data_IF_086829143246
#
_entry.id   IF_086829143246
#
_cell.length_a   1.000
_cell.length_b   1.000
_cell.length_c   1.000
_cell.angle_alpha   90.00
_cell.angle_beta   90.00
_cell.angle_gamma   90.00
#
_symmetry.space_group_name_H-M   'P 1'
#
loop_
_entity.id
_entity.type
_entity.pdbx_description
1 polymer ?
#
# COMPACT_ATOMS: atom_id res chain seq x y z
N UNK A 1 49.08 -22.20 -3.06
CA UNK A 1 48.72 -22.58 -2.42
C UNK A 1 47.36 -21.92 -1.92
N UNK A 2 47.51 -21.06 -1.58
CA UNK A 2 46.52 -19.78 -1.56
C UNK A 2 45.79 -19.45 -2.46
N UNK A 3 45.96 -19.03 -3.79
CA UNK A 3 44.96 -19.32 -4.75
C UNK A 3 43.56 -19.93 -4.61
N UNK A 4 44.07 -21.35 -4.35
CA UNK A 4 43.05 -22.35 -4.26
C UNK A 4 42.54 -22.33 -2.98
N UNK A 5 42.92 -21.68 -2.36
CA UNK A 5 42.28 -21.72 -0.88
C UNK A 5 40.77 -20.26 -0.93
N UNK A 6 41.71 -19.39 -1.35
CA UNK A 6 40.73 -18.01 -1.63
C UNK A 6 39.44 -18.92 -2.24
N UNK A 7 39.79 -19.63 -3.69
CA UNK A 7 38.53 -19.94 -4.69
C UNK A 7 37.91 -20.95 -3.68
N UNK A 8 38.04 -21.98 -2.77
CA UNK A 8 37.26 -22.73 -1.97
C UNK A 8 36.91 -21.51 -0.85
N UNK A 9 37.21 -20.71 0.04
CA UNK A 9 36.36 -19.54 0.65
C UNK A 9 35.49 -19.10 0.20
N UNK A 10 35.50 -18.74 -1.00
CA UNK A 10 34.57 -17.55 -1.77
C UNK A 10 33.55 -18.90 -2.40
N UNK A 11 33.71 -19.74 -2.79
CA UNK A 11 32.58 -20.97 -3.03
C UNK A 11 32.20 -21.18 -2.01
N UNK A 12 32.36 -21.50 -0.48
CA UNK A 12 31.81 -22.14 0.75
C UNK A 12 30.86 -20.59 0.83
N UNK A 13 31.27 -19.36 0.77
CA UNK A 13 30.65 -18.19 0.69
C UNK A 13 29.64 -17.80 0.49
N UNK A 14 29.34 -18.21 -1.18
CA UNK A 14 28.43 -18.16 -1.77
C UNK A 14 27.23 -19.40 -1.78
N UNK A 15 27.74 -20.30 -1.15
CA UNK A 15 27.11 -21.62 -1.15
C UNK A 15 25.71 -21.14 -0.26
N UNK A 16 26.60 -20.85 1.20
CA UNK A 16 26.00 -20.42 2.78
C UNK A 16 24.60 -19.20 1.95
N UNK A 17 25.37 -18.26 1.20
CA UNK A 17 24.53 -17.43 1.01
C UNK A 17 23.35 -17.54 -0.09
N UNK A 18 23.29 -18.50 -0.47
CA UNK A 18 22.33 -19.09 -2.08
C UNK A 18 21.95 -20.34 -0.73
N UNK A 19 21.79 -21.00 0.20
CA UNK A 19 21.33 -21.97 1.04
C UNK A 19 20.05 -21.42 1.85
N UNK A 20 18.86 -21.71 0.93
CA UNK A 20 17.35 -21.83 1.24
C UNK A 20 17.49 -20.66 2.28
N UNK A 21 17.36 -18.99 1.97
CA UNK A 21 17.09 -18.10 2.32
C UNK A 21 16.75 -17.42 1.35
N UNK A 22 16.05 -16.33 2.46
CA UNK A 22 15.46 -15.25 1.26
C UNK A 22 16.84 -14.35 0.36
N UNK A 23 16.31 -13.94 -0.77
CA UNK A 23 16.71 -13.11 -1.36
C UNK A 23 16.26 -12.26 -1.55
N UNK A 24 17.21 -10.81 -2.53
CA UNK A 24 16.83 -10.11 -3.19
C UNK A 24 17.44 -10.34 -4.59
N UNK A 25 16.86 -8.93 -5.25
CA UNK A 25 17.56 -8.91 -6.65
C UNK A 25 19.31 -8.30 -6.50
N UNK A 26 19.26 -7.50 -5.52
CA UNK A 26 20.89 -6.72 -5.19
C UNK A 26 21.55 -8.22 -4.90
N UNK A 27 20.90 -9.04 -3.95
CA UNK A 27 21.96 -9.89 -3.69
C UNK A 27 21.89 -10.82 -4.62
N UNK A 28 20.72 -11.46 -5.48
CA UNK A 28 21.65 -11.67 -6.97
C UNK A 28 22.58 -11.33 -7.96
N UNK A 29 22.27 -9.95 -7.81
CA UNK A 29 23.67 -9.03 -8.05
C UNK A 29 25.15 -8.93 -7.89
N UNK A 30 25.04 -9.29 -6.80
CA UNK A 30 25.85 -9.24 -5.90
C UNK A 30 26.96 -10.91 -6.04
N UNK A 31 26.09 -11.83 -5.60
CA UNK A 31 26.15 -13.45 -6.00
C UNK A 31 26.82 -13.34 -7.36
N UNK A 32 25.82 -13.01 -8.19
CA UNK A 32 26.65 -13.23 -9.52
C UNK A 32 27.90 -12.75 -10.05
N UNK A 33 28.29 -11.22 -9.85
CA UNK A 33 29.79 -10.58 -9.57
C UNK A 33 30.67 -11.44 -8.77
N UNK A 34 30.13 -12.30 -7.82
CA UNK A 34 31.09 -12.94 -7.04
C UNK A 34 31.26 -14.77 -7.93
N UNK A 35 30.37 -15.03 -8.60
CA UNK A 35 30.29 -16.18 -9.50
C UNK A 35 31.43 -15.83 -10.66
N UNK A 36 31.00 -14.36 -11.30
CA UNK A 36 31.59 -14.06 -12.67
C UNK A 36 33.70 -13.80 -12.12
N UNK A 37 33.87 -13.69 -10.99
CA UNK A 37 35.38 -13.42 -10.15
C UNK A 37 35.67 -14.61 -9.82
N UNK A 38 34.89 -15.73 -10.11
CA UNK A 38 35.41 -16.79 -9.70
C UNK A 38 35.79 -18.08 -10.65
N UNK A 39 36.69 -18.71 -10.46
CA UNK A 39 37.38 -19.85 -11.65
C UNK A 39 36.41 -21.17 -10.86
N UNK A 40 36.03 -21.42 -10.25
CA UNK A 40 34.81 -22.84 -10.08
C UNK A 40 33.45 -22.45 -9.91
N UNK A 41 32.92 -21.33 -9.40
CA UNK A 41 31.62 -20.47 -9.77
C UNK A 41 31.27 -20.42 -11.24
N UNK A 42 32.18 -19.71 -12.06
CA UNK A 42 31.86 -19.09 -13.57
C UNK A 42 31.07 -20.65 -14.30
N UNK A 43 30.24 -20.21 -14.78
CA UNK A 43 29.03 -20.73 -15.36
C UNK A 43 28.70 -22.17 -15.30
N UNK A 44 28.89 -22.12 -13.64
CA UNK A 44 28.41 -23.36 -12.78
C UNK A 44 27.17 -23.04 -12.79
N UNK A 45 26.40 -24.63 -12.25
CA UNK A 45 24.77 -25.02 -12.38
C UNK A 45 24.28 -23.55 -11.80
N UNK A 46 25.28 -23.16 -10.19
CA UNK A 46 24.81 -22.22 -9.70
C UNK A 46 24.51 -20.34 -9.73
N UNK A 47 25.81 -20.52 -11.07
CA UNK A 47 25.85 -19.65 -11.66
C UNK A 47 24.64 -19.20 -12.63
N UNK A 48 24.22 -20.76 -13.05
CA UNK A 48 23.20 -20.49 -14.06
C UNK A 48 21.42 -19.85 -13.33
N UNK A 49 21.69 -20.63 -12.34
CA UNK A 49 20.04 -20.54 -11.69
C UNK A 49 20.25 -18.93 -10.70
N UNK A 50 21.07 -18.40 -10.37
CA UNK A 50 21.17 -17.05 -10.08
C UNK A 50 21.17 -16.06 -11.08
N UNK A 51 21.71 -16.09 -12.21
CA UNK A 51 21.10 -15.50 -13.63
C UNK A 51 19.53 -15.77 -14.14
N UNK A 52 19.10 -16.74 -13.99
CA UNK A 52 18.01 -17.01 -13.90
C UNK A 52 17.01 -16.41 -12.83
N UNK A 53 17.14 -16.07 -11.34
CA UNK A 53 16.60 -15.79 -10.84
C UNK A 53 16.49 -14.46 -10.83
N UNK A 54 17.63 -14.07 -11.22
CA UNK A 54 18.18 -12.25 -11.09
C UNK A 54 16.76 -11.96 -12.46
N UNK A 55 16.89 -12.60 -13.99
CA UNK A 55 16.38 -12.02 -14.93
C UNK A 55 14.43 -12.19 -14.58
N UNK A 56 14.32 -13.01 -13.51
CA UNK A 56 12.52 -13.26 -13.44
C UNK A 56 12.33 -12.50 -12.49
N UNK A 57 13.34 -11.72 -11.46
CA UNK A 57 13.34 -10.73 -10.97
C UNK A 57 13.20 -9.20 -11.32
N UNK A 58 14.03 -9.18 -12.44
CA UNK A 58 13.95 -7.90 -13.42
C UNK A 58 12.28 -7.60 -14.30
N UNK A 59 12.25 -9.08 -14.57
CA UNK A 59 11.16 -9.53 -15.45
C UNK A 59 9.74 -8.67 -14.97
N UNK A 60 9.53 -9.05 -12.91
CA UNK A 60 8.96 -8.79 -11.69
C UNK A 60 8.81 -7.54 -11.67
N UNK A 61 9.87 -6.75 -11.60
CA UNK A 61 10.10 -5.55 -11.43
C UNK A 61 9.55 -4.62 -12.26
N UNK A 62 9.81 -4.96 -13.85
CA UNK A 62 9.37 -4.14 -15.22
C UNK A 62 8.12 -4.03 -15.12
N UNK A 63 7.40 -5.38 -14.82
CA UNK A 63 5.95 -5.57 -14.78
C UNK A 63 5.24 -4.38 -13.53
N UNK A 64 5.88 -4.71 -12.24
CA UNK A 64 5.07 -4.11 -11.32
C UNK A 64 5.31 -2.16 -12.01
N UNK A 65 6.56 -2.08 -12.33
CA UNK A 65 7.14 -0.64 -12.84
C UNK A 65 5.42 -0.11 -13.79
N UNK A 66 5.09 -1.15 -14.47
CA UNK A 66 4.28 -0.28 -15.57
C UNK A 66 2.93 -0.52 -15.18
N UNK A 67 2.80 -0.97 -13.42
CA UNK A 67 1.62 -1.54 -12.86
C UNK A 67 1.15 -0.28 -12.10
N UNK A 68 2.75 0.36 -11.49
CA UNK A 68 2.64 1.30 -10.27
C UNK A 68 2.75 2.69 -11.02
N UNK A 69 4.20 2.75 -11.35
CA UNK A 69 4.55 3.55 -11.85
C UNK A 69 4.35 4.09 -13.06
N UNK A 70 4.07 5.91 -12.82
CA UNK A 70 3.90 6.50 -14.50
C UNK A 70 4.77 6.77 -14.88
N UNK A 71 4.92 7.72 -16.18
CA UNK A 71 5.66 8.10 -16.76
C UNK A 71 7.04 9.58 -15.95
N UNK A 72 5.86 10.10 -14.95
CA UNK A 72 6.69 11.17 -14.10
C UNK A 72 6.43 11.19 -12.82
N UNK A 73 7.21 9.80 -12.49
CA UNK A 73 7.34 9.75 -10.67
C UNK A 73 7.57 10.38 -10.32
N UNK A 74 7.62 11.16 -8.85
CA UNK A 74 8.52 11.03 -7.83
C UNK A 74 9.52 10.08 -7.15
N UNK A 75 8.51 8.95 -6.79
CA UNK A 75 8.65 8.02 -6.17
C UNK A 75 9.06 6.46 -6.81
N UNK A 76 10.42 5.86 -6.26
CA UNK A 76 10.58 4.74 -6.58
C UNK A 76 9.98 3.95 -6.61
N UNK A 77 9.80 2.19 -6.69
CA UNK A 77 8.55 1.34 -6.70
C UNK A 77 8.40 1.16 -4.98
N UNK A 78 9.69 0.95 -4.57
CA UNK A 78 9.58 0.53 -3.31
C UNK A 78 9.36 1.64 -2.51
N UNK A 79 9.17 2.72 -3.03
CA UNK A 79 8.72 3.87 -2.14
C UNK A 79 7.12 3.82 -2.25
N UNK A 80 6.53 3.45 -3.43
CA UNK A 80 5.45 3.73 -4.01
C UNK A 80 4.53 2.33 -3.27
N UNK A 81 5.33 1.04 -3.19
CA UNK A 81 4.70 0.22 -2.58
C UNK A 81 5.03 -0.15 -1.04
N UNK A 82 5.69 0.04 -0.33
CA UNK A 82 5.72 0.76 1.11
C UNK A 82 4.53 1.98 1.24
N UNK A 83 4.08 1.68 2.70
CA UNK A 83 3.83 3.35 3.49
C UNK A 83 4.74 4.52 3.63
N UNK A 84 3.79 5.14 4.15
CA UNK A 84 4.58 6.53 3.89
C UNK A 84 5.75 6.90 5.21
N UNK A 85 6.86 7.24 5.30
CA UNK A 85 7.53 7.46 5.96
C UNK A 85 7.73 9.19 6.67
N UNK A 86 7.43 9.59 5.40
CA UNK A 86 7.31 11.18 5.12
C UNK A 86 5.89 12.13 6.20
N UNK A 87 5.26 10.74 6.67
CA UNK A 87 3.63 11.60 7.21
C UNK A 87 4.28 12.74 8.72
N UNK A 88 5.73 12.11 9.38
CA UNK A 88 5.26 12.66 10.81
C UNK A 88 6.10 14.00 10.83
N UNK A 89 7.00 13.62 9.63
CA UNK A 89 7.94 15.40 9.41
C UNK A 89 7.20 16.15 8.30
N UNK A 90 5.99 15.90 7.60
CA UNK A 90 5.15 16.78 7.34
C UNK A 90 3.69 17.24 8.25
N UNK A 91 3.44 16.84 9.68
CA UNK A 91 3.10 16.96 10.27
C UNK A 91 3.72 18.08 11.04
N UNK A 92 4.99 17.99 11.01
CA UNK A 92 5.75 19.07 11.84
C UNK A 92 5.78 19.95 10.99
N UNK A 93 5.75 20.31 9.77
CA UNK A 93 5.59 21.30 8.92
C UNK A 93 6.94 20.99 7.70
N UNK A 94 7.68 19.92 8.32
CA UNK A 94 9.05 19.87 7.59
C UNK A 94 8.69 20.23 5.79
N UNK A 95 9.79 20.85 5.03
CA UNK A 95 9.24 20.92 3.64
C UNK A 95 10.29 20.22 3.24
N UNK A 96 9.73 18.68 2.44
CA UNK A 96 10.56 17.67 1.81
C UNK A 96 10.49 17.66 0.60
N UNK A 97 11.74 18.62 -0.16
CA UNK A 97 11.59 18.58 -1.63
C UNK A 97 11.81 16.93 -2.28
N UNK A 98 10.80 16.88 -3.14
CA UNK A 98 11.04 15.48 -4.12
C UNK A 98 11.21 15.82 -5.60
N UNK A 99 11.96 15.16 -5.89
CA UNK A 99 12.71 15.11 -7.18
C UNK A 99 12.22 14.19 -8.56
N UNK A 100 11.88 14.58 -9.17
CA UNK A 100 11.33 13.42 -10.69
C UNK A 100 13.09 12.74 -10.80
N UNK A 101 12.81 11.11 -10.69
CA UNK A 101 12.96 10.87 -10.82
C UNK A 101 12.96 10.09 -12.51
N UNK A 102 14.69 10.28 -12.61
CA UNK A 102 14.80 10.34 -14.51
C UNK A 102 14.95 8.64 -14.41
N UNK A 103 13.58 7.86 -15.18
CA UNK A 103 14.09 6.60 -15.86
C UNK A 103 14.70 6.03 -15.25
N UNK A 104 14.69 5.39 -13.69
CA UNK A 104 15.50 4.54 -13.15
C UNK A 104 15.48 2.93 -13.61
N UNK A 105 16.38 2.48 -13.67
CA UNK A 105 16.83 0.76 -13.96
C UNK A 105 16.13 0.10 -13.04
N UNK A 106 15.33 -1.19 -13.58
CA UNK A 106 14.84 -1.84 -12.47
C UNK A 106 15.56 -2.14 -11.78
N UNK A 107 17.01 -2.24 -11.64
CA UNK A 107 17.97 -2.96 -11.02
C UNK A 107 17.75 -1.54 -8.96
N UNK A 108 17.56 -0.69 -9.70
CA UNK A 108 17.58 0.69 -9.00
C UNK A 108 16.53 0.73 -7.52
N UNK A 109 15.12 0.33 -8.31
CA UNK A 109 13.51 0.21 -7.71
C UNK A 109 13.94 -0.34 -6.43
N UNK A 110 14.82 -1.02 -5.43
CA UNK A 110 14.70 -2.25 -4.64
C UNK A 110 16.16 -1.53 -3.75
N UNK A 111 17.21 -0.32 -4.20
CA UNK A 111 17.86 -0.21 -3.07
C UNK A 111 17.44 0.24 -1.45
N UNK A 112 16.65 0.67 -0.93
CA UNK A 112 16.09 0.48 0.08
C UNK A 112 15.69 -0.75 0.77
N UNK A 113 15.30 -2.05 0.08
CA UNK A 113 15.36 -3.24 0.60
C UNK A 113 17.01 -3.73 1.21
N UNK A 114 18.25 -3.48 0.85
CA UNK A 114 19.41 -3.82 1.63
C UNK A 114 19.81 -3.31 3.09
N UNK A 115 18.45 -2.38 3.57
CA UNK A 115 18.26 -1.98 4.48
C UNK A 115 17.77 -3.18 5.74
N UNK A 116 17.25 -4.32 4.83
CA UNK A 116 16.75 -5.45 6.03
C UNK A 116 17.78 -6.51 5.57
N UNK A 117 17.84 -7.31 6.94
CA UNK A 117 18.48 -8.19 7.39
C UNK A 117 17.61 -9.78 6.71
N UNK A 118 15.68 -9.41 7.13
CA UNK A 118 15.07 -10.64 6.50
C UNK A 118 13.82 -9.80 6.02
N UNK A 119 13.07 -10.70 6.14
CA UNK A 119 11.27 -10.61 5.49
C UNK A 119 11.01 -10.06 6.80
N UNK A 120 11.26 -11.11 8.33
CA UNK A 120 10.51 -10.74 9.19
C UNK A 120 10.93 -8.51 9.23
N UNK A 121 12.04 -8.31 9.86
CA UNK A 121 12.41 -7.29 9.91
C UNK A 121 11.44 -6.00 9.14
N UNK A 122 11.80 -6.71 7.60
CA UNK A 122 11.35 -5.77 6.77
C UNK A 122 9.38 -5.61 7.10
N UNK A 123 8.63 -6.20 7.08
CA UNK A 123 7.40 -6.63 7.51
C UNK A 123 7.01 -5.92 8.77
N UNK A 124 7.69 -5.72 9.71
CA UNK A 124 7.70 -5.46 11.15
C UNK A 124 7.73 -3.97 11.29
N UNK A 125 8.77 -2.98 10.26
CA UNK A 125 9.23 -1.72 9.68
C UNK A 125 7.54 -1.70 8.46
N UNK A 126 7.20 -2.31 8.11
CA UNK A 126 6.26 -1.62 7.26
C UNK A 126 4.81 -1.53 8.06
N UNK A 127 4.81 -2.55 9.47
CA UNK A 127 3.94 -2.80 9.83
C UNK A 127 3.59 -1.24 11.01
N UNK A 128 4.90 -1.25 11.63
CA UNK A 128 5.30 0.49 12.17
C UNK A 128 5.23 1.35 11.06
N UNK A 129 5.27 1.40 10.09
CA UNK A 129 4.82 2.66 9.23
C UNK A 129 3.31 2.83 8.74
N UNK A 130 2.71 1.72 8.71
CA UNK A 130 1.45 2.07 9.03
C UNK A 130 0.34 2.19 10.13
N UNK A 131 1.11 1.82 11.06
CA UNK A 131 0.99 2.38 12.54
C UNK A 131 1.01 3.23 12.75
N UNK A 132 1.86 4.17 12.35
CA UNK A 132 2.25 5.59 12.67
C UNK A 132 1.52 6.14 11.49
N UNK A 133 1.39 5.92 10.11
CA UNK A 133 -0.02 7.02 9.07
C UNK A 133 -1.44 6.54 9.77
N UNK A 134 -1.68 5.28 10.04
CA UNK A 134 -2.69 5.53 10.76
C UNK A 134 -3.52 6.76 11.99
N UNK A 135 -1.89 6.55 12.68
CA UNK A 135 -2.26 7.29 14.04
C UNK A 135 -2.14 9.25 13.97
N UNK A 136 -1.14 9.67 12.85
CA UNK A 136 -0.79 11.16 12.01
C UNK A 136 -1.75 11.82 11.33
N UNK A 137 -2.43 10.92 10.51
CA UNK A 137 -3.08 11.20 9.26
C UNK A 137 -4.47 12.56 9.68
N UNK A 138 -4.81 12.03 10.95
CA UNK A 138 -6.25 13.19 11.21
C UNK A 138 -4.67 14.40 11.46
N UNK A 139 -3.87 14.53 12.47
CA UNK A 139 -2.98 15.30 12.74
C UNK A 139 -2.57 16.44 11.86
N UNK A 140 -2.01 15.18 10.19
CA UNK A 140 -1.93 16.14 9.33
C UNK A 140 -2.48 16.91 8.56
N UNK A 141 -3.76 16.35 8.55
CA UNK A 141 -5.36 17.06 7.77
C UNK A 141 -5.26 18.39 8.84
N UNK A 142 -5.57 18.14 10.12
CA UNK A 142 -5.79 19.73 11.09
C UNK A 142 -4.42 20.49 10.94
N UNK A 143 -3.35 19.93 10.30
CA UNK A 143 -1.89 20.90 10.64
C UNK A 143 -1.84 21.41 9.36
N UNK A 144 -2.53 20.76 7.82
CA UNK A 144 -2.80 21.65 6.98
C UNK A 144 -3.66 22.12 6.34
N UNK A 145 -4.94 21.95 7.22
CA UNK A 145 -5.93 22.94 6.78
C UNK A 145 -5.88 24.38 7.41
N UNK A 146 -4.96 24.66 8.64
CA UNK A 146 -4.44 25.72 9.17
C UNK A 146 -2.84 26.22 8.81
N UNK A 147 -2.48 25.74 7.78
CA UNK A 147 -1.45 26.71 7.37
C UNK A 147 -2.02 26.94 6.12
N UNK A 148 -1.20 28.47 5.38
CA UNK A 148 -1.31 28.97 4.07
C UNK A 148 -0.80 27.99 3.07
N UNK A 149 -0.80 28.35 1.67
CA UNK A 149 -0.56 28.18 0.65
C UNK A 149 0.60 28.25 0.59
N UNK A 150 1.64 28.84 0.80
CA UNK A 150 2.81 29.24 0.80
C UNK A 150 3.83 27.97 1.70
N UNK A 151 2.87 27.65 2.66
CA UNK A 151 3.70 26.31 3.51
C UNK A 151 3.14 25.11 3.60
N UNK A 152 2.08 24.71 2.53
CA UNK A 152 1.76 23.51 1.76
C UNK A 152 2.02 23.02 0.23
N UNK A 153 2.84 24.11 -0.11
CA UNK A 153 2.50 24.23 -1.80
C UNK A 153 3.56 24.25 -2.18
N UNK A 154 4.29 23.52 -3.44
CA UNK A 154 5.66 22.89 -3.94
C UNK A 154 6.21 24.22 -4.34
N UNK A 155 5.69 25.20 -4.74
CA UNK A 155 6.54 26.45 -5.02
C UNK A 155 7.37 27.35 -4.22
N UNK A 156 7.12 27.47 -3.15
CA UNK A 156 7.78 27.72 -1.85
C UNK A 156 7.37 29.19 -1.93
N UNK A 157 7.06 29.90 -2.67
CA UNK A 157 6.57 31.06 -3.06
C UNK A 157 6.06 32.05 -2.41
N UNK A 158 5.88 33.31 -1.61
CA UNK A 158 5.07 34.26 -1.68
C UNK A 158 4.53 35.15 -2.69
N UNK A 159 5.36 34.80 -4.09
CA UNK A 159 5.57 35.89 -4.97
C UNK A 159 4.39 35.94 -5.94
N UNK A 160 3.39 35.03 -6.13
CA UNK A 160 2.78 34.87 -6.80
C UNK A 160 1.55 36.34 -6.58
N UNK A 161 1.84 37.09 -6.82
CA UNK A 161 1.00 38.84 -6.69
C UNK A 161 -0.07 38.57 -7.45
N UNK A 162 -0.75 37.19 -8.06
CA UNK A 162 -1.85 37.16 -8.97
C UNK A 162 -2.68 36.44 -8.02
N UNK A 163 -3.96 36.62 -7.89
CA UNK A 163 -4.83 35.27 -7.44
C UNK A 163 -4.92 34.36 -7.69
N UNK A 164 -4.47 33.32 -7.43
CA UNK A 164 -4.42 32.08 -7.92
C UNK A 164 -5.07 30.91 -7.44
N UNK A 165 -6.12 30.79 -8.26
CA UNK A 165 -7.12 29.44 -7.68
C UNK A 165 -6.19 28.10 -7.00
N UNK A 166 -6.82 28.09 -6.16
CA UNK A 166 -6.52 26.88 -5.23
C UNK A 166 -6.96 26.18 -5.31
N UNK A 167 -6.23 24.80 -5.02
CA UNK A 167 -6.48 22.91 -5.07
C UNK A 167 -6.20 22.62 -3.47
N UNK A 168 -7.55 21.98 -2.82
CA UNK A 168 -7.00 21.21 -1.87
C UNK A 168 -7.31 19.87 -2.15
N UNK A 169 -5.94 19.22 -1.57
CA UNK A 169 -5.82 17.64 -1.34
C UNK A 169 -6.94 16.70 -0.41
N UNK A 170 -8.00 16.51 -0.92
CA UNK A 170 -8.96 15.87 -0.05
C UNK A 170 -8.33 15.07 0.75
N UNK A 171 -7.21 14.18 0.70
CA UNK A 171 -6.92 13.40 1.80
C UNK A 171 -6.31 13.80 2.67
N UNK A 172 -4.95 14.81 2.58
CA UNK A 172 -3.52 15.30 3.31
C UNK A 172 -4.16 17.04 3.54
N UNK A 173 -5.33 17.59 2.80
CA UNK A 173 -5.32 18.87 3.12
C UNK A 173 -5.11 20.31 2.73
N UNK A 174 -3.95 19.52 2.21
CA UNK A 174 -2.52 20.22 2.25
C UNK A 174 -3.05 21.06 0.64
N UNK A 175 -2.86 22.48 1.01
CA UNK A 175 -3.09 24.01 -0.49
C UNK A 175 -1.96 23.83 -1.45
N UNK A 176 -2.64 24.08 -2.49
CA UNK A 176 -2.00 24.07 -3.88
C UNK A 176 -2.68 25.27 -4.79
N UNK A 177 -0.98 26.11 -5.45
CA UNK A 177 -2.31 26.67 -6.39
C UNK A 177 -2.32 25.81 -7.52
N UNK A 178 -3.33 26.28 -8.15
CA UNK A 178 -3.85 25.16 -9.57
C UNK A 178 -2.24 24.78 -10.51
N UNK A 179 -1.42 26.24 -10.93
CA UNK A 179 -0.30 26.18 -11.88
C UNK A 179 0.30 25.40 -11.16
N UNK A 180 0.82 24.92 -9.78
CA UNK A 180 1.61 24.15 -9.16
C UNK A 180 1.26 22.33 -9.28
N UNK A 181 0.02 22.14 -9.66
CA UNK A 181 -0.21 20.85 -9.68
C UNK A 181 0.03 20.43 -11.07
N UNK A 182 0.17 18.63 -10.88
CA UNK A 182 0.36 18.13 -12.43
C UNK A 182 -1.48 17.55 -12.21
N UNK A 183 -1.81 17.52 -13.04
CA UNK A 183 -3.28 17.10 -13.61
C UNK A 183 -2.88 15.46 -13.73
N UNK A 184 -3.22 14.63 -13.31
CA UNK A 184 -2.94 13.38 -13.57
C UNK A 184 -4.49 12.88 -14.00
N UNK A 185 -5.00 12.18 -14.98
CA UNK A 185 -5.82 11.32 -16.02
C UNK A 185 -7.09 10.58 -15.07
N UNK A 186 -6.05 10.30 -13.85
CA UNK A 186 -6.97 9.31 -12.41
C UNK A 186 -7.99 10.34 -11.61
N UNK A 187 -7.74 11.11 -11.88
CA UNK A 187 -8.55 12.39 -10.83
C UNK A 187 -9.83 12.61 -11.70
N UNK A 188 -9.54 12.50 -13.11
CA UNK A 188 -11.06 12.53 -14.15
C UNK A 188 -12.15 11.38 -13.23
N UNK A 189 -11.86 10.49 -12.79
CA UNK A 189 -12.49 9.46 -12.35
C UNK A 189 -13.17 9.48 -10.84
N UNK A 190 -12.04 10.41 -9.83
CA UNK A 190 -12.85 11.28 -9.02
C UNK A 190 -14.03 12.47 -9.46
N UNK A 191 -14.99 12.54 -8.34
CA UNK A 191 -15.69 13.38 -7.60
C UNK A 191 -15.41 14.82 -8.46
N UNK A 192 -16.30 15.05 -9.01
CA UNK A 192 -15.78 16.81 -9.52
C UNK A 192 -15.66 17.71 -8.30
N UNK A 193 -14.02 18.37 -8.39
CA UNK A 193 -13.64 18.86 -7.67
C UNK A 193 -12.93 18.70 -6.79
N UNK A 194 -12.56 16.73 -6.86
CA UNK A 194 -11.70 16.15 -6.03
C UNK A 194 -10.40 16.07 -6.43
N UNK A 195 -9.04 16.56 -5.85
CA UNK A 195 -8.26 16.66 -5.98
C UNK A 195 -7.14 16.11 -5.11
N UNK A 196 -6.13 15.14 -5.78
CA UNK A 196 -5.24 14.42 -4.63
C UNK A 196 -3.52 14.88 -5.53
N UNK A 197 -2.96 15.31 -4.43
CA UNK A 197 -1.73 15.79 -4.65
C UNK A 197 -0.69 14.59 -5.15
N UNK A 198 0.57 15.06 -5.51
CA UNK A 198 1.29 13.82 -5.99
C UNK A 198 1.78 13.52 -4.84
N UNK A 199 1.73 13.52 -3.66
CA UNK A 199 2.04 12.68 -2.41
C UNK A 199 1.62 11.94 -2.33
N UNK A 200 -0.10 12.34 -2.39
CA UNK A 200 -1.47 11.67 -1.74
C UNK A 200 -1.65 10.66 -3.07
N UNK A 201 -1.47 10.35 -4.69
CA UNK A 201 -1.52 10.30 -5.68
C UNK A 201 -0.60 8.67 -5.74
N UNK A 202 0.88 8.98 -4.80
CA UNK A 202 1.38 7.88 -5.10
C UNK A 202 1.13 6.41 -4.55
N UNK A 203 0.22 6.94 -3.80
CA UNK A 203 -0.52 5.51 -2.63
C UNK A 203 -1.92 5.17 -3.70
N UNK A 204 -1.96 5.69 -4.85
CA UNK A 204 -2.56 4.80 -5.65
C UNK A 204 -2.38 3.48 -5.80
N UNK A 205 -3.02 2.76 -5.91
CA UNK A 205 -3.15 0.90 -6.22
C UNK A 205 -3.40 0.01 -7.70
N UNK A 206 -2.96 -0.44 -8.35
CA UNK A 206 -3.23 -0.97 -9.40
C UNK A 206 -4.44 -2.10 -8.92
N UNK A 207 -5.18 -2.92 -9.88
CA UNK A 207 -6.09 -3.92 -9.74
C UNK A 207 -5.10 -5.22 -9.34
N UNK A 208 -5.97 -5.18 -7.83
CA UNK A 208 -5.26 -6.63 -7.09
C UNK A 208 -4.94 -7.82 -7.67
N UNK A 209 -5.96 -8.18 -8.84
CA UNK A 209 -5.37 -9.75 -9.51
C UNK A 209 -4.40 -9.55 -10.41
N UNK A 210 -3.91 -8.25 -11.22
CA UNK A 210 -2.99 -7.72 -12.20
C UNK A 210 -1.50 -8.27 -11.20
N UNK A 211 -1.40 -7.21 -9.99
CA UNK A 211 -0.55 -7.55 -9.14
C UNK A 211 -0.26 -8.95 -8.72
N UNK A 212 -0.85 -9.87 -8.22
CA UNK A 212 -1.15 -11.26 -8.04
C UNK A 212 -0.74 -12.40 -8.70
N UNK A 213 -1.07 -11.29 -10.42
CA UNK A 213 -0.65 -12.40 -11.36
C UNK A 213 0.77 -12.22 -11.64
N UNK A 214 1.81 -10.72 -11.44
CA UNK A 214 2.90 -10.76 -11.35
C UNK A 214 3.66 -11.27 -9.93
N UNK A 215 3.14 -11.38 -8.96
CA UNK A 215 4.12 -12.10 -8.11
C UNK A 215 3.84 -13.60 -8.39
N UNK A 216 2.65 -14.28 -9.27
CA UNK A 216 3.42 -15.89 -9.32
C UNK A 216 3.91 -16.09 -10.68
N UNK A 217 4.44 -15.26 -10.72
CA UNK A 217 5.62 -15.55 -12.00
C UNK A 217 7.17 -15.15 -11.65
N UNK A 218 7.00 -14.85 -10.16
CA UNK A 218 8.71 -14.19 -9.80
C UNK A 218 8.75 -15.70 -8.25
N UNK A 219 10.52 -15.46 -8.02
CA UNK A 219 10.94 -16.06 -7.41
C UNK A 219 10.14 -16.12 -5.95
N UNK A 220 9.36 -17.03 -5.33
CA UNK A 220 8.78 -16.58 -4.15
C UNK A 220 9.28 -16.11 -2.59
N UNK A 221 10.69 -16.94 -2.87
CA UNK A 221 11.75 -16.53 -1.59
C UNK A 221 12.29 -15.03 -1.94
N UNK A 222 11.64 -14.23 -2.48
CA UNK A 222 12.66 -12.71 -2.60
C UNK A 222 11.84 -11.98 -1.70
N UNK A 223 12.56 -10.98 -1.38
CA UNK A 223 12.30 -10.13 -0.09
C UNK A 223 10.94 -9.12 -1.16
N UNK A 224 11.47 -9.02 -2.16
CA UNK A 224 10.35 -7.66 -3.46
C UNK A 224 8.76 -8.78 -3.28
N UNK A 225 9.30 -9.93 -3.93
CA UNK A 225 7.64 -10.26 -4.11
C UNK A 225 7.26 -10.70 -2.92
N UNK A 226 7.63 -10.78 -1.65
CA UNK A 226 7.34 -10.49 -0.06
C UNK A 226 6.81 -9.25 -0.08
N UNK A 227 7.19 -8.44 -0.31
CA UNK A 227 6.71 -7.01 -0.13
C UNK A 227 5.58 -6.67 -0.23
N UNK A 228 5.82 -7.53 -2.18
CA UNK A 228 4.07 -7.02 -2.62
C UNK A 228 2.79 -7.92 -2.70
N UNK A 229 3.41 -9.11 -2.00
CA UNK A 229 2.49 -10.09 -1.19
C UNK A 229 1.81 -9.29 -0.10
N UNK A 230 2.83 -8.58 0.89
CA UNK A 230 2.42 -7.81 2.24
C UNK A 230 1.15 -7.22 1.64
N UNK A 231 1.48 -6.29 0.55
CA UNK A 231 0.47 -5.32 0.38
C UNK A 231 -0.74 -5.76 -0.30
N UNK A 232 -0.22 -7.25 -1.18
CA UNK A 232 -1.95 -7.55 -1.59
C UNK A 232 -3.02 -8.32 -0.57
N UNK A 233 -2.07 -8.20 0.53
CA UNK A 233 -2.51 -9.66 1.80
C UNK A 233 -3.55 -8.09 2.31
N UNK A 234 -2.68 -6.51 2.93
CA UNK A 234 -3.51 -6.01 3.21
C UNK A 234 -4.61 -5.27 2.62
N UNK A 235 -4.47 -5.08 1.16
CA UNK A 235 -5.70 -4.69 0.07
C UNK A 235 -6.67 -6.11 0.84
N UNK A 236 -6.79 -7.27 0.73
CA UNK A 236 -7.61 -8.02 1.11
C UNK A 236 -8.06 -7.72 2.27
N UNK A 237 -7.46 -7.93 3.15
CA UNK A 237 -8.02 -7.62 4.49
C UNK A 237 -8.95 -6.33 4.73
N UNK A 238 -8.47 -5.22 4.20
CA UNK A 238 -9.58 -3.95 4.01
C UNK A 238 -10.80 -4.18 3.36
N UNK A 239 -10.88 -4.95 1.95
CA UNK A 239 -11.87 -5.73 1.00
C UNK A 239 -12.60 -6.48 2.50
N UNK A 240 -12.07 -6.75 2.72
CA UNK A 240 -12.65 -8.19 3.70
C UNK A 240 -13.22 -7.00 5.07
N UNK A 241 -12.94 -6.30 5.52
CA UNK A 241 -13.61 -5.59 6.45
C UNK A 241 -14.84 -4.51 5.73
N UNK A 242 -14.83 -4.33 4.47
CA UNK A 242 -15.95 -3.56 3.99
C UNK A 242 -17.40 -5.01 3.38
N UNK A 243 -17.28 -5.88 3.95
CA UNK A 243 -18.37 -6.99 3.73
C UNK A 243 -17.82 -8.04 3.16
N UNK A 244 -16.91 -8.21 2.38
CA UNK A 244 -16.68 -10.04 2.37
C UNK A 244 -15.85 -10.75 3.10
N UNK A 245 -16.03 -10.21 4.46
CA UNK A 245 -15.84 -11.77 5.29
C UNK A 245 -16.24 -12.88 4.45
N UNK A 246 -15.60 -14.02 4.17
CA UNK A 246 -16.31 -15.20 3.52
C UNK A 246 -17.51 -15.23 4.69
N UNK A 247 -18.82 -15.30 3.79
CA UNK A 247 -20.24 -15.26 4.43
C UNK A 247 -20.44 -16.51 5.18
N UNK A 248 -20.97 -16.49 6.38
CA UNK A 248 -20.88 -17.63 7.30
C UNK A 248 -21.54 -18.47 6.45
N UNK A 249 -21.92 -18.88 4.87
CA UNK A 249 -22.26 -19.56 3.72
C UNK A 249 -20.75 -20.24 2.77
N UNK A 250 -19.81 -19.53 3.02
CA UNK A 250 -18.91 -19.36 2.27
C UNK A 250 -18.06 -20.31 3.36
N UNK A 251 -17.60 -19.76 4.70
CA UNK A 251 -17.15 -20.63 5.20
C UNK A 251 -17.57 -21.53 5.88
N UNK A 252 -18.61 -21.69 5.77
CA UNK A 252 -20.08 -23.19 6.00
C UNK A 252 -19.46 -24.02 4.42
N UNK A 253 -19.75 -23.67 3.69
CA UNK A 253 -19.39 -23.93 2.23
C UNK A 253 -18.23 -24.81 2.50
N UNK A 254 -16.60 -24.13 2.71
CA UNK A 254 -15.34 -24.37 3.03
C UNK A 254 -15.38 -25.62 4.37
N UNK A 255 -16.25 -25.48 5.15
CA UNK A 255 -16.26 -26.74 6.33
C UNK A 255 -17.41 -27.61 5.95
N UNK A 256 -18.03 -28.15 5.04
CA UNK A 256 -18.58 -29.14 4.41
C UNK A 256 -17.57 -29.71 3.00
N UNK A 257 -16.61 -29.08 2.72
CA UNK A 257 -15.55 -29.65 1.92
C UNK A 257 -14.63 -30.30 2.55
N UNK A 258 -14.00 -29.75 4.06
CA UNK A 258 -13.05 -30.96 4.61
C UNK A 258 -14.02 -31.67 5.51
N UNK A 259 -12.97 -32.87 5.98
CA UNK A 259 -13.18 -34.22 7.11
C UNK A 259 -13.91 -33.71 7.92
N UNK A 260 -15.08 -34.24 8.24
CA UNK A 260 -16.11 -33.85 9.28
C UNK A 260 -15.51 -34.10 10.78
N UNK A 261 -14.81 -34.72 10.85
CA UNK A 261 -14.11 -34.90 12.33
C UNK A 261 -12.76 -34.22 12.57
N UNK A 262 -12.53 -33.31 12.07
CA UNK A 262 -11.48 -32.35 12.11
C UNK A 262 -11.59 -31.61 13.47
N UNK A 263 -11.01 -31.81 14.61
CA UNK A 263 -10.75 -30.83 15.72
C UNK A 263 -11.03 -29.02 15.18
N UNK A 264 -10.62 -28.73 14.24
CA UNK A 264 -10.39 -27.24 13.73
C UNK A 264 -11.72 -27.14 12.77
N UNK A 265 -12.07 -27.87 12.23
CA UNK A 265 -13.65 -27.65 11.92
C UNK A 265 -14.91 -28.04 12.81
N UNK A 266 -14.72 -28.61 13.65
CA UNK A 266 -15.68 -28.58 15.06
C UNK A 266 -15.91 -26.84 15.42
N UNK A 267 -14.06 -26.81 15.86
CA UNK A 267 -13.92 -25.16 16.54
C UNK A 267 -14.79 -24.05 15.34
N UNK A 268 -14.37 -24.24 14.25
CA UNK A 268 -14.87 -23.62 13.04
C UNK A 268 -16.29 -23.40 12.67
N UNK A 269 -16.77 -24.10 12.85
CA UNK A 269 -18.41 -24.47 12.96
C UNK A 269 -18.99 -24.20 14.50
N UNK A 270 -18.76 -24.23 15.15
CA UNK A 270 -18.88 -23.67 16.27
C UNK A 270 -19.06 -21.83 16.47
N UNK A 271 -17.32 -21.45 15.83
CA UNK A 271 -17.49 -20.12 16.31
C UNK A 271 -18.71 -19.66 14.74
N UNK A 272 -19.18 -20.30 13.84
CA UNK A 272 -19.63 -19.67 12.70
C UNK A 272 -21.26 -19.58 13.71
N UNK A 273 -21.73 -21.05 14.33
CA UNK A 273 -22.84 -20.88 15.27
C UNK A 273 -22.90 -19.69 16.42
N UNK A 274 -22.20 -19.24 16.64
CA UNK A 274 -21.95 -18.35 17.75
C UNK A 274 -22.08 -16.97 17.04
N UNK A 275 -21.28 -16.95 15.74
CA UNK A 275 -21.29 -15.96 14.98
C UNK A 275 -23.29 -15.61 14.29
N UNK A 276 -23.52 -16.89 14.31
CA UNK A 276 -25.20 -16.64 13.64
C UNK A 276 -26.02 -15.90 15.03
N UNK A 277 -25.80 -16.22 16.23
CA UNK A 277 -26.64 -15.86 16.97
C UNK A 277 -26.38 -14.49 17.77
N UNK A 278 -25.05 -14.11 17.79
CA UNK A 278 -24.58 -12.44 17.92
C UNK A 278 -24.75 -11.83 17.13
N UNK A 279 -25.02 -11.87 15.63
CA UNK A 279 -25.70 -11.24 14.68
C UNK A 279 -27.60 -11.33 14.69
N UNK A 280 -27.87 -12.47 14.95
CA UNK A 280 -29.54 -12.43 15.38
C UNK A 280 -29.37 -11.20 16.77
N UNK A 281 -28.82 -11.46 18.03
CA UNK A 281 -28.59 -10.02 19.19
C UNK A 281 -28.48 -9.24 18.30
N UNK A 282 -27.47 -8.70 17.52
CA UNK A 282 -27.02 -7.49 17.11
C UNK A 282 -28.29 -6.92 16.08
N UNK A 283 -29.26 -7.99 15.51
CA UNK A 283 -30.71 -7.79 14.67
C UNK A 283 -31.29 -7.24 15.54
N UNK A 284 -31.64 -7.83 16.83
CA UNK A 284 -32.98 -7.87 17.59
C UNK A 284 -32.50 -5.95 18.46
N UNK A 285 -31.39 -6.04 18.96
CA UNK A 285 -31.05 -5.21 19.69
C UNK A 285 -31.13 -3.60 18.57
N UNK A 286 -30.41 -3.80 17.40
CA UNK A 286 -30.75 -2.55 16.33
C UNK A 286 -32.16 -2.08 16.06
N UNK A 287 -33.06 -3.34 15.98
CA UNK A 287 -34.51 -3.46 15.96
C UNK A 287 -35.15 -2.86 16.87
N UNK A 288 -34.79 -3.00 18.49
CA UNK A 288 -35.08 -2.68 19.56
C UNK A 288 -34.88 -1.27 19.51
N UNK A 289 -33.26 -0.30 19.14
CA UNK A 289 -32.73 0.73 18.81
C UNK A 289 -33.64 1.24 17.86
N UNK A 290 -34.19 0.59 17.10
CA UNK A 290 -34.71 1.59 15.82
C UNK A 290 -36.65 1.30 16.20
N UNK A 291 -37.11 1.25 17.40
CA UNK A 291 -38.24 1.27 17.60
C UNK A 291 -38.10 1.96 18.78
N UNK A 292 -36.92 2.70 19.69
CA UNK A 292 -36.82 3.20 20.49
C UNK A 292 -35.91 4.73 19.93
N UNK A 293 -36.22 4.09 18.40
CA UNK A 293 -35.49 5.38 17.81
C UNK A 293 -36.08 6.35 17.05
N UNK A 294 -37.75 6.62 17.52
CA UNK A 294 -38.29 7.66 17.42
C UNK A 294 -37.97 9.03 18.20
N UNK A 295 -37.16 8.84 19.59
CA UNK A 295 -36.69 9.63 20.91
C UNK A 295 -35.13 9.73 20.63
N UNK A 296 -34.65 8.96 19.97
CA UNK A 296 -33.57 9.61 19.82
C UNK A 296 -32.37 9.98 18.41
N UNK A 297 -32.45 11.50 18.39
CA UNK A 297 -32.10 12.79 17.53
C UNK A 297 -31.29 12.03 16.06
N UNK A 298 -32.15 12.37 14.93
CA UNK A 298 -31.29 11.95 13.90
C UNK A 298 -29.92 12.26 13.95
N UNK A 299 -29.32 13.22 14.43
CA UNK A 299 -28.11 13.88 14.63
C UNK A 299 -27.16 12.63 15.19
N UNK A 300 -27.53 11.89 15.81
CA UNK A 300 -26.92 11.09 16.30
C UNK A 300 -26.28 9.46 15.38
N UNK A 301 -27.08 9.11 14.86
CA UNK A 301 -27.32 8.33 13.49
C UNK A 301 -26.38 8.83 12.84
N UNK A 302 -26.70 10.15 12.64
CA UNK A 302 -26.00 10.44 11.19
C UNK A 302 -24.61 10.94 11.39
N UNK A 303 -24.28 12.04 12.80
CA UNK A 303 -23.10 11.53 13.24
C UNK A 303 -22.14 10.07 13.64
N UNK A 304 -22.94 8.98 13.52
CA UNK A 304 -21.91 7.56 13.96
C UNK A 304 -21.90 7.44 12.32
N UNK A 305 -22.76 7.13 11.56
CA UNK A 305 -22.74 6.47 10.27
C UNK A 305 -21.21 7.76 9.71
N UNK A 306 -21.44 8.88 9.40
CA UNK A 306 -20.83 9.94 9.36
C UNK A 306 -19.02 9.75 9.61
N UNK A 307 -18.86 9.37 11.18
CA UNK A 307 -17.49 9.03 11.41
C UNK A 307 -16.97 8.12 10.68
N UNK A 308 -18.34 6.45 10.22
CA UNK A 308 -17.81 5.27 10.02
C UNK A 308 -17.57 5.74 8.52
N UNK A 309 -18.54 6.36 8.10
CA UNK A 309 -18.23 6.50 6.37
C UNK A 309 -16.94 7.70 6.21
N UNK A 310 -16.53 8.34 6.98
CA UNK A 310 -15.19 9.58 7.28
C UNK A 310 -14.01 8.22 7.34
N UNK A 311 -14.16 7.74 8.15
CA UNK A 311 -13.50 6.19 8.51
C UNK A 311 -12.96 5.42 7.08
N UNK A 312 -14.40 5.03 6.62
CA UNK A 312 -14.21 4.46 5.23
C UNK A 312 -13.33 5.13 4.15
N UNK A 313 -13.85 6.19 3.83
CA UNK A 313 -12.97 7.24 2.95
C UNK A 313 -11.75 7.82 3.08
N UNK A 314 -11.46 7.71 4.52
CA UNK A 314 -9.99 7.60 5.02
C UNK A 314 -9.15 6.96 5.00
N UNK A 315 -9.59 6.20 4.88
CA UNK A 315 -8.80 4.54 4.58
C UNK A 315 -8.66 4.33 3.01
N UNK A 316 -9.69 4.26 2.55
CA UNK A 316 -9.90 4.35 0.69
C UNK A 316 -8.78 5.38 0.17
N UNK A 317 -8.93 6.58 0.54
CA UNK A 317 -7.98 7.97 0.21
C UNK A 317 -6.38 7.70 1.11
N UNK A 318 -6.47 7.46 2.26
CA UNK A 318 -5.31 6.50 2.71
C UNK A 318 -4.14 5.28 2.21
N UNK A 319 -5.28 5.25 0.73
CA UNK A 319 -3.95 4.39 -0.19
C UNK A 319 -4.11 2.67 0.59
N UNK A 320 -5.42 2.61 0.88
CA UNK A 320 -5.05 1.41 1.68
C UNK A 320 -5.58 0.07 0.86
N UNK A 321 -6.57 0.80 -0.68
CA UNK A 321 -7.10 0.36 -1.59
C UNK A 321 -7.73 1.08 -2.48
N UNK A 322 -6.75 1.34 -3.71
CA UNK A 322 -7.96 2.24 -4.58
C UNK A 322 -8.21 0.70 -5.79
N UNK A 323 -8.75 -0.24 -5.71
CA UNK A 323 -8.93 -0.57 -6.42
C UNK A 323 -9.95 -0.30 -7.49
N UNK A 324 -9.51 0.04 -9.21
CA UNK A 324 -10.03 0.90 -9.82
C UNK A 324 -11.96 0.31 -9.88
N UNK A 325 -12.10 -0.70 -9.18
CA UNK A 325 -13.49 -1.41 -9.31
C UNK A 325 -14.32 -0.78 -7.86
N UNK A 326 -13.51 -0.33 -7.27
CA UNK A 326 -13.85 0.73 -6.18
C UNK A 326 -14.38 2.03 -6.37
N UNK A 327 -13.62 2.42 -6.88
CA UNK A 327 -13.77 4.04 -6.86
C UNK A 327 -14.77 4.55 -7.42
N UNK A 328 -15.89 3.73 -8.49
CA UNK A 328 -17.16 3.91 -8.63
C UNK A 328 -18.55 4.16 -7.48
N UNK A 329 -18.01 2.91 -6.72
CA UNK A 329 -18.74 2.51 -5.36
C UNK A 329 -18.34 3.69 -4.00
N UNK A 330 -17.34 4.19 -4.11
CA UNK A 330 -16.86 5.26 -2.86
C UNK A 330 -17.30 6.76 -3.33
N UNK A 331 -17.55 7.26 -4.63
CA UNK A 331 -17.60 8.53 -5.16
C UNK A 331 -18.64 9.22 -4.30
N UNK A 332 -20.29 8.62 -4.15
CA UNK A 332 -20.68 9.25 -3.17
C UNK A 332 -20.64 9.38 -1.72
N UNK A 333 -19.72 8.79 -1.47
CA UNK A 333 -19.18 9.01 -0.01
C UNK A 333 -18.10 10.24 0.37
N UNK A 334 -17.12 9.88 -0.68
CA UNK A 334 -16.42 10.88 -0.63
C UNK A 334 -16.70 12.41 -1.45
N UNK A 335 -18.04 12.70 -1.99
CA UNK A 335 -18.83 13.77 -2.23
C UNK A 335 -19.35 14.08 -0.76
N UNK A 336 -20.22 13.33 0.05
CA UNK A 336 -21.13 13.50 0.80
C UNK A 336 -19.61 14.19 2.24
N UNK A 337 -18.61 13.11 2.46
CA UNK A 337 -17.68 13.64 2.86
C UNK A 337 -16.45 14.62 3.45
N UNK A 338 -16.19 15.14 1.64
CA UNK A 338 -15.70 15.97 1.16
C UNK A 338 -16.51 17.31 1.25
N UNK A 339 -17.82 17.32 0.98
CA UNK A 339 -18.48 18.23 0.60
C UNK A 339 -17.79 20.13 0.93
N UNK A 340 -17.64 20.37 1.65
CA UNK A 340 -16.95 21.58 2.01
C UNK A 340 -15.66 21.60 1.56
N UNK A 341 -15.07 20.76 1.38
CA UNK A 341 -13.76 20.93 0.34
C UNK A 341 -14.02 21.11 -1.08
N UNK A 342 -14.95 20.21 -1.72
CA UNK A 342 -15.72 20.63 -3.11
C UNK A 342 -16.42 21.22 -3.28
N UNK A 343 -16.98 22.00 -2.85
CA UNK A 343 -17.85 23.46 -3.06
C UNK A 343 -16.86 24.38 -2.68
N UNK A 344 -15.72 24.37 -1.85
CA UNK A 344 -14.86 25.58 -1.83
C UNK A 344 -14.18 25.87 -3.14
N UNK A 345 -14.06 24.40 -4.12
CA UNK A 345 -13.54 24.54 -5.62
C UNK A 345 -14.07 24.17 -6.36
N UNK A 346 -15.61 24.45 -6.50
CA UNK A 346 -15.98 24.69 -7.54
C UNK A 346 -16.81 26.69 -7.90
#
# INVERSE_FOLDING_TARGET
MDKIREELLRLRAVRERTSDKETSLNDCLDLIKECEESKFLFNSELHKQLMSARDSLLKFTHRLMSLFQKPSSYYNLVEIVRDREDIAPLVEGQIIPRFLVDSPAPEDQWVQLREFSSCHEMKQHIHALRDQQRALIGSLQDANSKRSTVDTCICLSSTSQQPSDILICILCRAKYHVSCCDWDPFLDRLPEGAYLCVRCLRGRRPCIEDVQAACNLAPSNSLEVILVRELVNRGRELACLRGRRPCIEDVQAACNLAPSNSLEVILVRELVNRGRELACEAKTVLADIAVVGDELSGELKDRFLLRTAQSVVESVLACEILDMDVLPKVASLIQKTCSSILDDQK
#
